data_IF_562500582321
#
_entry.id   IF_562500582321
#
_cell.length_a   1.000
_cell.length_b   1.000
_cell.length_c   1.000
_cell.angle_alpha   90.00
_cell.angle_beta   90.00
_cell.angle_gamma   90.00
#
_symmetry.space_group_name_H-M   'P 1'
#
loop_
_entity.id
_entity.type
_entity.pdbx_description
1 polymer ?
#
# COMPACT_ATOMS: atom_id res chain seq x y z
N UNK A 1 17.80 17.40 -2.43
CA UNK A 1 16.84 16.39 -2.93
C UNK A 1 16.73 15.52 -2.52
N UNK A 2 14.98 15.66 -1.89
CA UNK A 2 14.20 14.33 -1.19
C UNK A 2 14.41 13.34 -2.22
N UNK A 3 14.76 12.09 -2.32
CA UNK A 3 14.35 10.91 -2.62
C UNK A 3 13.32 10.67 -2.99
N UNK A 4 13.13 10.19 -4.01
CA UNK A 4 11.50 9.65 -4.75
C UNK A 4 11.24 8.50 -4.58
N UNK A 5 10.97 7.49 -3.75
CA UNK A 5 10.65 5.81 -3.42
C UNK A 5 9.29 5.47 -3.53
N UNK A 6 9.31 4.73 -4.19
CA UNK A 6 8.42 3.37 -4.90
C UNK A 6 7.99 2.71 -3.73
N UNK A 7 6.92 2.06 -3.33
CA UNK A 7 6.45 0.85 -2.68
C UNK A 7 5.22 0.54 -3.91
N UNK A 8 5.47 -0.48 -4.12
CA UNK A 8 4.01 -1.75 -5.05
C UNK A 8 3.92 -2.96 -3.81
N UNK A 9 2.64 -2.29 -3.41
CA UNK A 9 2.02 -3.53 -2.02
C UNK A 9 0.43 -3.26 -2.18
N UNK A 10 0.16 -3.95 -0.95
CA UNK A 10 -1.39 -4.07 -0.42
C UNK A 10 -1.40 -2.67 0.26
N UNK A 11 -2.43 -2.48 0.67
CA UNK A 11 -2.85 -1.61 1.95
C UNK A 11 -3.53 -2.33 3.16
N UNK A 12 -2.88 -2.20 3.96
CA UNK A 12 -2.96 -3.00 5.49
C UNK A 12 -4.13 -1.99 6.32
N UNK A 13 -5.54 -1.83 6.50
CA UNK A 13 -6.59 -1.27 7.29
C UNK A 13 -5.56 -1.39 8.72
N UNK A 14 -4.96 -1.57 9.40
CA UNK A 14 -4.46 -1.62 10.54
C UNK A 14 -3.30 -0.88 10.65
N UNK A 15 -2.70 -0.17 9.58
CA UNK A 15 -1.66 0.66 9.27
C UNK A 15 -0.29 0.33 9.99
N UNK A 16 -0.05 -1.06 10.45
CA UNK A 16 0.82 -1.97 10.94
C UNK A 16 1.98 -2.62 9.86
N UNK A 17 1.59 -2.81 8.89
CA UNK A 17 2.05 -3.94 7.38
C UNK A 17 1.65 -2.55 6.37
N UNK A 18 2.27 -3.72 4.93
CA UNK A 18 1.57 -2.68 3.90
C UNK A 18 2.11 -1.01 3.45
N UNK A 19 1.84 -0.82 2.25
CA UNK A 19 2.39 0.67 2.04
C UNK A 19 2.05 1.49 2.60
N UNK A 20 1.24 1.26 4.16
CA UNK A 20 1.38 2.14 5.06
C UNK A 20 2.37 2.46 5.95
N UNK A 21 3.18 1.13 6.54
CA UNK A 21 3.89 0.66 7.24
C UNK A 21 5.25 1.38 5.95
N UNK A 22 5.28 1.20 4.56
CA UNK A 22 6.05 1.64 3.77
C UNK A 22 6.50 3.01 3.60
N UNK A 23 5.02 3.65 3.57
CA UNK A 23 5.02 5.08 3.09
C UNK A 23 5.72 6.01 4.68
N UNK A 24 5.29 5.04 6.02
CA UNK A 24 5.67 5.81 6.82
C UNK A 24 7.41 5.85 7.43
N UNK A 25 7.82 4.71 7.09
CA UNK A 25 9.40 4.38 6.61
C UNK A 25 10.14 5.36 5.79
N UNK A 26 9.62 5.45 4.62
CA UNK A 26 9.98 6.78 3.45
C UNK A 26 10.30 8.19 4.38
N UNK A 27 9.01 8.29 4.93
CA UNK A 27 8.78 9.57 5.59
C UNK A 27 10.02 10.04 6.50
N UNK A 28 9.98 9.07 7.33
CA UNK A 28 10.83 9.14 8.75
C UNK A 28 12.82 9.04 8.51
N UNK A 29 12.85 8.30 6.81
CA UNK A 29 14.26 8.43 6.09
C UNK A 29 14.22 9.87 5.46
N UNK A 30 13.14 11.10 5.48
CA UNK A 30 13.66 12.29 4.60
C UNK A 30 12.83 11.80 3.22
N UNK A 31 12.22 10.99 2.72
CA UNK A 31 11.74 10.18 1.60
C UNK A 31 10.84 10.69 1.43
N UNK A 32 10.64 10.88 0.11
CA UNK A 32 8.93 11.62 -0.46
C UNK A 32 8.24 10.14 -1.48
N UNK A 33 7.93 9.48 -0.32
CA UNK A 33 7.21 8.09 -0.82
C UNK A 33 5.77 8.39 -1.72
N UNK A 34 5.87 7.62 -2.73
CA UNK A 34 4.74 7.32 -3.41
C UNK A 34 4.03 5.63 -3.86
N UNK A 35 2.74 5.43 -3.93
CA UNK A 35 2.71 3.83 -3.80
C UNK A 35 1.87 3.63 -5.50
N UNK A 36 2.07 2.16 -5.22
CA UNK A 36 1.44 1.45 -6.73
C UNK A 36 0.29 0.05 -5.92
N UNK A 37 -0.82 0.52 -5.54
CA UNK A 37 -1.75 -0.03 -4.93
C UNK A 37 -2.10 -1.77 -5.42
N UNK A 38 -1.71 -2.56 -4.79
CA UNK A 38 -2.13 -3.83 -5.39
C UNK A 38 -3.55 -4.96 -5.13
N UNK A 39 -3.92 -4.30 -3.50
CA UNK A 39 -4.73 -4.85 -3.00
C UNK A 39 -5.52 -4.11 -2.01
N UNK A 40 -6.35 -4.20 -1.22
CA UNK A 40 -6.98 -3.44 0.28
C UNK A 40 -7.06 -5.03 0.86
N UNK A 41 -6.29 -4.75 2.03
CA UNK A 41 -7.12 -5.75 3.28
C UNK A 41 -7.55 -4.98 4.31
N UNK A 42 -8.50 -5.84 4.69
CA UNK A 42 -9.44 -5.49 5.50
C UNK A 42 -9.72 -6.71 6.25
N UNK A 43 -10.21 -6.69 7.79
CA UNK A 43 -10.55 -7.28 8.79
C UNK A 43 -12.13 -7.68 9.18
N UNK A 44 -12.33 -8.67 8.87
CA UNK A 44 -14.29 -9.17 9.22
C UNK A 44 -14.23 -9.25 10.62
N UNK A 45 -14.67 -7.97 11.60
CA UNK A 45 -14.90 -8.19 12.57
C UNK A 45 -15.90 -9.37 13.20
N UNK A 46 -17.01 -9.93 12.38
CA UNK A 46 -17.63 -11.02 12.62
C UNK A 46 -17.31 -12.40 12.62
N UNK A 47 -16.15 -12.47 12.24
CA UNK A 47 -15.74 -14.04 11.86
C UNK A 47 -13.80 -14.07 12.10
N UNK A 48 -14.12 -13.33 13.48
CA UNK A 48 -12.58 -13.10 14.15
C UNK A 48 -11.45 -12.61 13.76
N UNK A 49 -11.56 -11.47 12.79
CA UNK A 49 -10.73 -10.72 12.26
C UNK A 49 -10.02 -11.96 11.15
N UNK A 50 -10.31 -12.12 10.53
CA UNK A 50 -10.48 -13.04 9.25
C UNK A 50 -9.92 -11.87 8.20
N UNK A 51 -8.80 -11.86 7.68
CA UNK A 51 -8.31 -11.17 6.22
C UNK A 51 -9.10 -11.71 5.42
N UNK A 52 -9.65 -10.05 4.95
CA UNK A 52 -10.60 -10.00 3.18
C UNK A 52 -10.13 -9.59 2.53
N UNK A 53 -9.63 -9.52 1.71
CA UNK A 53 -8.51 -8.96 0.37
C UNK A 53 -9.29 -8.88 -0.83
N UNK A 54 -9.54 -7.47 -1.11
CA UNK A 54 -9.94 -7.09 -2.73
C UNK A 54 -8.99 -6.74 -3.59
N UNK A 55 -8.81 -7.19 -4.16
CA UNK A 55 -7.50 -6.97 -5.20
C UNK A 55 -7.89 -5.79 -6.77
N UNK A 56 -6.85 -5.45 -6.80
CA UNK A 56 -6.83 -3.95 -7.41
C UNK A 56 -6.43 -5.07 -9.15
N UNK A 57 -7.61 -4.87 -9.92
CA UNK A 57 -7.54 -5.16 -11.42
C UNK A 57 -5.93 -4.47 -11.94
N UNK A 58 -5.17 -5.69 -12.30
CA UNK A 58 -3.80 -5.98 -13.01
C UNK A 58 -3.58 -4.89 -13.85
N UNK A 59 -4.42 -4.37 -14.81
CA UNK A 59 -4.69 -3.11 -15.54
C UNK A 59 -4.14 -1.62 -14.57
N UNK A 60 -5.04 -1.49 -13.52
CA UNK A 60 -5.17 -0.35 -12.81
C UNK A 60 -3.63 -0.28 -12.44
N UNK A 61 -2.98 -1.68 -11.85
CA UNK A 61 -2.08 -1.28 -11.19
C UNK A 61 -0.98 -0.90 -12.23
N UNK A 62 -0.94 -1.50 -13.65
CA UNK A 62 0.18 -1.24 -14.57
C UNK A 62 -0.30 0.61 -15.07
N UNK A 63 -1.39 0.74 -14.55
CA UNK A 63 -1.91 2.14 -14.82
C UNK A 63 -1.11 3.30 -13.93
N UNK A 64 -1.05 3.03 -12.63
CA UNK A 64 -0.28 3.77 -11.78
C UNK A 64 1.03 3.60 -11.62
N UNK A 65 1.81 2.57 -12.42
CA UNK A 65 3.60 2.79 -12.38
C UNK A 65 3.74 3.41 -13.38
N UNK A 66 2.88 3.87 -14.70
CA UNK A 66 3.34 4.49 -15.78
C UNK A 66 2.61 5.65 -15.22
N UNK A 67 2.06 6.25 -14.14
CA UNK A 67 1.58 7.24 -13.49
C UNK A 67 2.96 8.08 -12.81
N UNK A 68 3.95 6.83 -11.87
CA UNK A 68 4.40 7.78 -10.89
C UNK A 68 6.07 8.14 -11.51
#
# INVERSE_FOLDING_TARGET
MTAKVLTVAGSDVSGGAGLEADLKMFDEYGAFGTAAVTCIVTFDPNDGFAHVLEFIEPEVVTRQLEST
#
